data_IF_311358486594
#
_entry.id   IF_311358486594
#
_cell.length_a   1.000
_cell.length_b   1.000
_cell.length_c   1.000
_cell.angle_alpha   90.00
_cell.angle_beta   90.00
_cell.angle_gamma   90.00
#
_symmetry.space_group_name_H-M   'P 1'
#
loop_
_entity.id
_entity.type
_entity.pdbx_description
1 polymer ?
#
# COMPACT_ATOMS: atom_id res chain seq x y z
N UNK A 1 7.07 16.69 -13.37
CA UNK A 1 8.08 15.33 -13.45
C UNK A 1 6.95 14.95 -12.01
N UNK A 2 7.17 12.87 -12.39
CA UNK A 2 6.22 12.40 -11.32
C UNK A 2 7.27 11.50 -10.41
N UNK A 3 7.42 12.27 -9.04
CA UNK A 3 7.88 11.55 -7.88
C UNK A 3 7.20 10.59 -7.13
N UNK A 4 7.97 9.47 -6.57
CA UNK A 4 7.40 7.99 -5.74
C UNK A 4 8.20 8.31 -4.47
N UNK A 5 7.53 8.57 -3.55
CA UNK A 5 8.16 7.96 -2.07
C UNK A 5 7.33 7.12 -1.54
N UNK A 6 8.62 6.14 -0.97
CA UNK A 6 7.49 4.94 -0.29
C UNK A 6 7.92 4.56 1.35
N UNK A 7 7.56 4.25 2.33
CA UNK A 7 8.15 3.48 3.44
C UNK A 7 7.29 2.46 4.13
N UNK A 8 7.47 1.43 5.27
CA UNK A 8 6.97 0.62 5.38
C UNK A 8 8.15 -0.28 5.44
N UNK A 9 7.93 -1.60 6.25
CA UNK A 9 8.33 -2.97 6.50
C UNK A 9 7.56 -3.71 5.87
N UNK A 10 8.28 -4.93 5.68
CA UNK A 10 7.92 -6.01 4.88
C UNK A 10 6.77 -6.72 5.89
N UNK A 11 7.37 -6.78 7.01
CA UNK A 11 6.27 -7.51 8.18
C UNK A 11 5.99 -6.15 9.41
N UNK A 12 5.91 -5.04 8.72
CA UNK A 12 5.11 -3.92 10.04
C UNK A 12 3.99 -3.54 9.39
N UNK A 13 2.88 -2.63 10.03
CA UNK A 13 1.70 -2.59 9.83
C UNK A 13 1.39 -2.22 8.85
N UNK A 14 2.35 -1.39 7.52
CA UNK A 14 1.29 -1.22 6.69
C UNK A 14 3.01 -0.84 5.59
N UNK A 15 2.42 -0.77 4.21
CA UNK A 15 3.33 0.01 3.48
C UNK A 15 2.65 1.42 2.84
N UNK A 16 3.64 2.26 2.83
CA UNK A 16 2.51 3.94 2.26
C UNK A 16 3.54 4.12 1.12
N UNK A 17 2.94 4.74 0.22
CA UNK A 17 3.35 5.51 -0.84
C UNK A 17 2.38 7.05 -0.99
N UNK A 18 3.51 7.68 -1.24
CA UNK A 18 3.05 8.96 -1.76
C UNK A 18 3.08 9.42 -3.58
N UNK A 19 2.76 9.84 -3.74
CA UNK A 19 2.97 10.09 -5.87
C UNK A 19 2.86 11.28 -5.83
N UNK A 20 3.73 12.34 -5.91
CA UNK A 20 3.62 13.60 -6.24
C UNK A 20 3.75 13.79 -8.37
N UNK A 21 2.82 15.23 -8.51
CA UNK A 21 3.08 15.38 -9.47
C UNK A 21 1.86 14.83 -10.27
N UNK A 22 1.28 14.62 -10.04
CA UNK A 22 0.10 13.93 -10.59
C UNK A 22 -0.93 15.24 -11.08
N UNK A 23 -1.19 15.38 -12.34
CA UNK A 23 -2.25 16.42 -12.71
C UNK A 23 -3.91 16.20 -12.34
N UNK A 24 -4.38 16.98 -11.82
CA UNK A 24 -5.71 17.41 -11.19
C UNK A 24 -6.62 16.47 -12.19
N UNK A 25 -7.88 15.56 -11.85
CA UNK A 25 -8.98 15.59 -12.79
C UNK A 25 -8.77 13.97 -13.27
N UNK A 26 -7.49 13.29 -12.77
CA UNK A 26 -7.60 11.94 -13.28
C UNK A 26 -8.60 10.81 -12.37
N UNK A 27 -9.23 9.83 -13.28
CA UNK A 27 -9.89 8.98 -12.40
C UNK A 27 -9.53 8.11 -11.71
N UNK A 28 -9.53 7.54 -10.73
CA UNK A 28 -9.07 6.77 -9.84
C UNK A 28 -9.52 5.99 -8.91
N UNK A 29 -9.90 5.06 -8.39
CA UNK A 29 -10.62 4.58 -7.51
C UNK A 29 -9.79 3.06 -6.88
N UNK A 30 -9.92 3.20 -5.51
CA UNK A 30 -9.41 2.08 -4.98
C UNK A 30 -9.36 0.33 -5.70
N UNK A 31 -11.04 0.10 -6.25
CA UNK A 31 -10.66 -0.97 -6.94
C UNK A 31 -9.82 -1.31 -7.93
N UNK A 32 -9.26 0.05 -8.91
CA UNK A 32 -8.60 0.17 -9.39
C UNK A 32 -6.87 -0.16 -8.93
N UNK A 33 -6.55 0.48 -8.27
CA UNK A 33 -5.32 -0.10 -7.73
C UNK A 33 -5.56 -1.62 -7.11
N UNK A 34 -6.09 -2.16 -6.49
CA UNK A 34 -6.36 -3.87 -6.00
C UNK A 34 -6.46 -4.58 -7.25
N UNK A 35 -7.10 -3.45 -8.22
CA UNK A 35 -6.98 -4.88 -9.18
C UNK A 35 -5.48 -4.92 -9.88
N UNK A 36 -4.70 -3.67 -10.23
CA UNK A 36 -2.97 -3.96 -10.42
C UNK A 36 -2.44 -4.70 -9.97
N UNK A 37 -2.66 -4.41 -7.74
CA UNK A 37 -1.85 -5.32 -7.11
C UNK A 37 -1.87 -6.83 -7.06
N UNK A 38 -3.43 -6.75 -7.46
CA UNK A 38 -3.93 -8.91 -7.61
C UNK A 38 -2.63 -9.13 -8.60
N UNK A 39 -2.66 -8.67 -9.94
CA UNK A 39 -1.51 -8.89 -10.83
C UNK A 39 -0.42 -9.17 -10.88
N UNK A 40 0.00 -8.40 -9.92
CA UNK A 40 1.41 -9.19 -9.30
C UNK A 40 1.61 -10.84 -8.47
N UNK A 41 0.45 -11.11 -8.27
CA UNK A 41 0.31 -12.56 -8.36
C UNK A 41 0.11 -13.66 -9.42
N UNK A 42 0.29 -12.98 -10.32
CA UNK A 42 -0.17 -14.17 -11.33
C UNK A 42 1.33 -14.61 -11.99
N UNK A 43 2.32 -13.72 -11.49
CA UNK A 43 3.42 -14.31 -12.00
C UNK A 43 4.44 -15.43 -11.53
N UNK A 44 5.71 -16.38 -12.44
CA UNK A 44 6.09 -17.26 -12.41
C UNK A 44 6.89 -17.34 -10.91
N UNK A 45 7.10 -18.43 -10.35
CA UNK A 45 7.48 -18.68 -9.13
C UNK A 45 6.98 -17.97 -7.78
N UNK A 46 6.00 -17.63 -7.79
CA UNK A 46 5.16 -17.02 -6.77
C UNK A 46 4.74 -18.37 -5.68
N UNK A 47 4.79 -18.39 -4.54
CA UNK A 47 4.66 -18.87 -3.44
C UNK A 47 3.57 -19.59 -3.29
N UNK A 48 2.95 -20.78 -2.47
CA UNK A 48 1.59 -20.75 -2.14
C UNK A 48 1.12 -19.43 -1.11
N UNK A 49 1.65 -18.90 -0.40
CA UNK A 49 1.02 -17.53 0.60
C UNK A 49 0.64 -16.71 -0.07
N UNK A 50 0.88 -16.08 -1.56
CA UNK A 50 0.55 -15.29 -2.27
C UNK A 50 -1.22 -15.41 -2.80
N UNK A 51 -1.69 -16.67 -2.61
CA UNK A 51 -3.15 -16.55 -2.71
C UNK A 51 -3.93 -16.57 -1.81
N UNK A 52 -3.77 -15.91 -0.86
CA UNK A 52 -4.61 -15.48 0.33
C UNK A 52 -4.10 -14.14 0.99
N UNK A 53 -2.74 -13.97 0.66
CA UNK A 53 -2.30 -12.52 0.95
C UNK A 53 -3.68 -11.75 0.35
N UNK A 54 -4.36 -10.35 1.47
CA UNK A 54 -4.98 -10.14 0.58
C UNK A 54 -4.50 -8.27 0.58
N UNK A 55 -3.70 -7.60 -0.61
CA UNK A 55 -3.35 -6.67 0.05
C UNK A 55 -4.27 -5.49 -0.11
N UNK A 56 -5.08 -4.72 1.39
CA UNK A 56 -5.87 -3.93 1.37
C UNK A 56 -4.93 -2.20 1.01
N UNK A 57 -5.76 -1.71 0.28
CA UNK A 57 -5.75 -0.48 -0.11
C UNK A 57 -6.67 0.19 0.53
N UNK A 58 -5.74 1.78 0.87
CA UNK A 58 -6.57 2.66 1.12
C UNK A 58 -5.99 4.36 0.69
N UNK A 59 -6.82 4.97 0.05
CA UNK A 59 -6.28 6.05 -0.57
C UNK A 59 -6.60 7.53 0.46
N UNK A 60 -5.62 7.74 1.51
CA UNK A 60 -5.81 8.58 2.66
C UNK A 60 -5.50 10.15 2.26
N UNK A 61 -5.06 10.49 1.15
CA UNK A 61 -5.18 11.70 0.48
C UNK A 61 -4.80 11.94 -1.15
N UNK A 62 -5.31 13.05 -1.21
CA UNK A 62 -5.10 13.97 -3.07
C UNK A 62 -5.98 13.03 -4.13
N UNK A 63 -7.07 12.05 -3.27
CA UNK A 63 -8.00 12.16 -4.26
C UNK A 63 -9.24 12.12 -3.32
N UNK A 64 -10.55 12.69 -4.28
CA UNK A 64 -11.57 13.10 -3.91
C UNK A 64 -12.88 12.60 -4.82
N UNK A 65 -14.11 11.98 -4.96
CA UNK A 65 -14.39 11.87 -5.86
C UNK A 65 -14.28 10.94 -6.74
N UNK A 66 -13.23 10.12 -6.39
CA UNK A 66 -12.67 8.90 -7.67
C UNK A 66 -11.56 9.56 -8.03
N UNK A 67 -11.13 11.25 -8.15
CA UNK A 67 -10.37 11.98 -9.19
C UNK A 67 -9.30 12.56 -8.13
N UNK A 68 -8.12 12.52 -9.18
CA UNK A 68 -7.00 13.22 -8.49
C UNK A 68 -7.31 14.91 -8.25
N UNK A 69 -6.70 15.20 -7.49
CA UNK A 69 -6.71 17.00 -6.76
C UNK A 69 -5.76 17.67 -7.47
N UNK A 70 -4.72 17.11 -7.62
CA UNK A 70 -3.13 17.52 -8.41
C UNK A 70 -2.69 17.88 -7.19
N UNK A 71 -2.54 17.72 -5.86
CA UNK A 71 -1.69 17.70 -4.56
C UNK A 71 -1.24 16.21 -4.49
N UNK A 72 -0.30 15.84 -3.94
CA UNK A 72 0.19 14.58 -3.58
C UNK A 72 -0.84 13.46 -3.25
N UNK A 73 -0.84 12.52 -3.84
CA UNK A 73 -1.81 11.21 -3.21
C UNK A 73 -1.17 10.50 -2.47
N UNK A 74 -1.73 9.86 -1.54
CA UNK A 74 -0.78 9.59 0.14
C UNK A 74 -1.93 8.14 -0.93
N UNK A 75 -1.09 6.78 -0.53
CA UNK A 75 -2.25 5.06 -0.39
C UNK A 75 -1.31 4.50 0.67
N UNK A 76 -2.20 3.89 1.38
CA UNK A 76 -1.55 3.24 2.61
C UNK A 76 -1.77 1.10 2.14
N UNK A 77 -1.09 0.24 2.00
CA UNK A 77 -1.48 -0.92 1.94
C UNK A 77 -0.61 -1.52 3.14
N UNK A 78 -2.32 -2.15 3.58
CA UNK A 78 -2.09 -2.75 5.40
C UNK A 78 -1.28 -3.82 4.68
N UNK A 79 -0.58 -4.65 5.82
CA UNK A 79 -0.04 -5.66 5.97
C UNK A 79 -1.16 -6.73 6.67
N UNK A 80 -1.62 -7.69 6.09
CA UNK A 80 -2.53 -8.56 6.70
C UNK A 80 -2.50 -9.30 7.71
N UNK A 81 -1.13 -9.58 7.74
CA UNK A 81 0.25 -10.60 8.73
C UNK A 81 0.06 -10.04 9.94
N UNK A 82 0.17 -8.96 10.07
CA UNK A 82 0.54 -7.99 10.94
C UNK A 82 -0.97 -7.70 12.31
N UNK A 83 -1.97 -8.13 11.40
CA UNK A 83 -3.15 -7.90 12.20
C UNK A 83 -3.58 -9.57 12.32
N UNK A 84 -3.29 -10.33 12.33
CA UNK A 84 -3.53 -11.91 11.95
C UNK A 84 -3.09 -12.23 13.44
N UNK A 85 -1.72 -11.94 13.29
CA UNK A 85 -0.49 -12.08 14.78
C UNK A 85 0.17 -11.30 15.30
N UNK A 86 0.68 -11.55 16.27
CA UNK A 86 1.75 -10.32 16.99
C UNK A 86 2.65 -11.10 16.85
N UNK A 87 3.41 -11.75 16.03
CA UNK A 87 4.63 -13.09 15.42
C UNK A 87 5.68 -11.87 15.31
N UNK A 88 5.47 -10.24 14.99
CA UNK A 88 6.39 -9.62 14.63
C UNK A 88 6.28 -8.35 15.21
N UNK A 89 5.82 -8.14 16.43
CA UNK A 89 4.96 -6.69 16.82
C UNK A 89 6.60 -6.40 17.64
N UNK A 90 7.01 -7.66 18.26
CA UNK A 90 8.78 -7.26 19.07
C UNK A 90 9.44 -7.23 17.97
N UNK A 91 10.17 -7.43 16.83
CA UNK A 91 11.04 -7.34 15.95
C UNK A 91 10.53 -5.96 15.26
N UNK A 92 9.49 -5.72 14.97
CA UNK A 92 9.46 -4.64 14.37
C UNK A 92 8.84 -2.99 15.15
N UNK A 93 9.27 -3.47 16.23
CA UNK A 93 8.65 -2.37 17.37
C UNK A 93 10.22 -1.03 17.31
N UNK A 94 8.90 0.40 16.78
CA UNK A 94 9.99 1.68 16.37
C UNK A 94 10.61 1.83 17.64
N UNK A 95 10.45 1.17 18.97
CA UNK A 95 11.37 1.56 20.15
C UNK A 95 12.63 1.03 20.11
N UNK A 96 13.50 1.99 20.67
CA UNK A 96 15.01 1.53 21.03
C UNK A 96 14.50 -0.07 20.94
N UNK A 97 15.32 -1.12 20.93
CA UNK A 97 15.42 -2.05 21.64
C UNK A 97 16.07 -2.12 23.52
N UNK A 98 15.39 -2.83 24.11
CA UNK A 98 16.01 -3.07 25.61
C UNK A 98 16.97 -3.79 25.44
#
# INVERSE_FOLDING_TARGET
MLRYLTAGESHGQALVVIIEGLPSGLQITVEDIQLELSRRRLGYGRGPRQRFEVDEVTLVGGVRHGRTLGSPVAIEIKNTEWFRSDKWHKEMDPAPGA
#
